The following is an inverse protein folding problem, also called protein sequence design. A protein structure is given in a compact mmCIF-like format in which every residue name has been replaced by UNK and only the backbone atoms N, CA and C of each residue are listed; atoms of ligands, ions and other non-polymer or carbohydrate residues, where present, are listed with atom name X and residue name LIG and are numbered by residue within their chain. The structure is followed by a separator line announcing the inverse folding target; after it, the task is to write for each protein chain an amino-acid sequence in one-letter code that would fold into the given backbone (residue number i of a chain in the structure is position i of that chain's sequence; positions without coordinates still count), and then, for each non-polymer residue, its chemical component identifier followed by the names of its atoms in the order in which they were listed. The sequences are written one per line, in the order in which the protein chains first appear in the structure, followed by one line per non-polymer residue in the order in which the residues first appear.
data_IF_141951041882
#
_entry.id   IF_141951041882
#
_cell.length_a   1.000
_cell.length_b   1.000
_cell.length_c   1.000
_cell.angle_alpha   90.00
_cell.angle_beta   90.00
_cell.angle_gamma   90.00
#
_symmetry.space_group_name_H-M   'P 1'
#
loop_
_entity.id
_entity.type
_entity.pdbx_description
1 polymer ?
#
# COMPACT_ATOMS: atom_id res chain seq x y z
N UNK A 1 19.17 11.59 -46.88
CA UNK A 1 18.72 9.71 -47.47
C UNK A 1 17.04 9.87 -46.33
N UNK A 2 16.28 10.54 -46.99
CA UNK A 2 15.21 10.67 -45.92
C UNK A 2 14.81 8.86 -45.69
N UNK A 3 14.86 8.62 -44.07
CA UNK A 3 14.08 7.67 -44.01
C UNK A 3 12.45 7.95 -43.81
N UNK A 4 11.92 7.37 -44.84
CA UNK A 4 10.49 7.10 -44.72
C UNK A 4 9.74 6.15 -43.48
N UNK A 5 9.69 6.42 -42.34
CA UNK A 5 8.63 5.32 -41.11
C UNK A 5 8.21 5.59 -41.72
N UNK A 6 7.65 3.99 -42.51
CA UNK A 6 6.26 3.53 -42.83
C UNK A 6 5.17 3.92 -41.70
N UNK A 7 4.15 4.27 -42.36
CA UNK A 7 2.74 4.03 -41.38
C UNK A 7 2.50 3.01 -40.72
N UNK A 8 2.46 2.86 -39.39
CA UNK A 8 1.82 1.49 -38.72
C UNK A 8 0.38 1.98 -39.02
N UNK A 9 -0.17 0.60 -39.51
CA UNK A 9 -1.37 0.94 -40.13
C UNK A 9 -2.27 0.17 -38.12
N UNK A 10 -1.59 -0.53 -37.23
CA UNK A 10 -2.06 -0.17 -35.92
C UNK A 10 -1.92 1.30 -34.89
N UNK A 11 -2.92 1.40 -34.32
CA UNK A 11 -2.77 2.47 -33.33
C UNK A 11 -2.95 1.55 -32.42
N UNK A 12 -1.70 1.67 -31.22
CA UNK A 12 -1.67 1.10 -29.89
C UNK A 12 -2.98 1.64 -29.13
N UNK A 13 -3.20 0.62 -28.11
CA UNK A 13 -3.78 1.44 -27.19
C UNK A 13 -3.46 0.99 -25.74
N UNK A 14 -3.54 1.84 -24.73
CA UNK A 14 -3.27 1.65 -23.53
C UNK A 14 -4.07 0.67 -22.92
N UNK A 15 -3.46 -1.05 -21.89
CA UNK A 15 -4.24 -1.50 -21.80
C UNK A 15 -5.15 -1.45 -20.28
N UNK A 16 -6.19 -1.47 -20.18
CA UNK A 16 -6.99 -0.98 -19.15
C UNK A 16 -6.21 -1.19 -17.51
N UNK A 17 -5.28 -2.54 -17.48
CA UNK A 17 -4.58 -1.91 -16.01
C UNK A 17 -3.72 -0.88 -16.37
N UNK A 18 -2.96 -0.69 -17.25
CA UNK A 18 -1.77 0.63 -17.08
C UNK A 18 -2.48 2.07 -16.92
N UNK A 19 -3.90 1.78 -17.60
CA UNK A 19 -4.86 3.11 -17.75
C UNK A 19 -5.08 3.05 -16.34
N UNK A 20 -5.71 1.94 -15.10
CA UNK A 20 -6.17 2.13 -14.27
C UNK A 20 -4.67 2.38 -13.00
N UNK A 21 -3.63 2.17 -13.28
CA UNK A 21 -2.32 2.13 -12.69
C UNK A 21 -1.79 3.72 -12.83
N UNK A 22 -2.09 4.66 -14.07
CA UNK A 22 -2.16 5.91 -14.90
C UNK A 22 -3.03 6.70 -13.89
N UNK A 23 -4.23 5.97 -13.71
CA UNK A 23 -5.02 7.00 -12.52
C UNK A 23 -5.19 6.84 -11.15
N UNK A 24 -5.25 5.74 -10.65
CA UNK A 24 -4.15 5.45 -9.37
C UNK A 24 -3.36 6.97 -8.98
N UNK A 25 -2.11 6.46 -9.91
CA UNK A 25 -0.95 7.67 -9.67
C UNK A 25 -1.49 8.84 -9.56
N UNK A 26 -2.29 9.17 -10.92
CA UNK A 26 -2.65 10.82 -11.02
C UNK A 26 -3.13 11.46 -9.46
N UNK A 27 -4.35 10.16 -9.14
CA UNK A 27 -5.36 10.75 -7.86
C UNK A 27 -4.52 10.62 -6.93
N UNK A 28 -3.40 9.70 -6.32
CA UNK A 28 -2.61 9.87 -5.55
C UNK A 28 -1.60 11.08 -5.43
N UNK A 29 -0.85 11.40 -6.00
CA UNK A 29 0.27 12.56 -6.21
C UNK A 29 -0.55 13.61 -6.02
N UNK A 30 -1.83 13.75 -6.44
CA UNK A 30 -2.49 14.49 -6.42
C UNK A 30 -2.71 15.32 -4.88
N UNK A 31 -3.56 14.12 -4.34
CA UNK A 31 -3.45 14.17 -2.70
C UNK A 31 -2.17 14.74 -1.71
N UNK A 32 -1.34 14.88 -2.77
CA UNK A 32 0.20 15.20 -2.08
C UNK A 32 0.92 14.07 -1.87
N UNK A 33 0.85 12.71 -2.25
CA UNK A 33 2.01 11.65 -1.73
C UNK A 33 2.66 11.60 -2.94
N UNK A 34 3.87 11.00 -2.59
CA UNK A 34 4.79 10.75 -3.05
C UNK A 34 5.06 9.25 -3.03
N UNK A 35 5.10 9.18 -4.85
CA UNK A 35 4.87 7.87 -5.45
C UNK A 35 6.83 7.10 -4.92
N UNK A 36 6.50 6.10 -4.31
CA UNK A 36 7.67 4.67 -4.26
C UNK A 36 7.79 3.35 -4.54
N UNK A 37 8.78 3.02 -4.77
CA UNK A 37 8.86 1.26 -5.20
C UNK A 37 9.63 0.58 -4.09
N UNK A 38 9.20 -0.27 -3.29
CA UNK A 38 9.61 -1.15 -2.68
C UNK A 38 10.17 -2.12 -3.07
N UNK A 39 11.42 -2.92 -2.39
CA UNK A 39 11.50 -3.82 -3.12
C UNK A 39 10.29 -5.02 -2.92
N UNK A 40 10.20 -6.30 -3.73
CA UNK A 40 9.39 -7.56 -3.45
C UNK A 40 9.24 -8.30 -2.78
N UNK A 41 10.96 -8.43 -2.38
CA UNK A 41 11.71 -9.28 -2.29
C UNK A 41 11.12 -8.73 -0.05
N UNK A 42 10.99 -10.18 0.65
CA UNK A 42 10.82 -9.24 2.00
C UNK A 42 10.77 -10.66 2.96
N UNK A 43 10.76 -10.66 4.17
CA UNK A 43 10.32 -11.47 5.04
C UNK A 43 9.12 -12.12 5.97
N UNK A 44 9.05 -13.27 6.63
CA UNK A 44 8.04 -13.18 7.20
C UNK A 44 7.45 -12.23 8.35
N UNK A 45 8.71 -12.04 9.12
CA UNK A 45 8.85 -10.82 10.43
C UNK A 45 7.84 -9.75 9.87
N UNK A 46 8.61 -9.22 9.06
CA UNK A 46 8.27 -7.98 8.44
C UNK A 46 6.51 -8.29 7.62
N UNK A 47 6.18 -9.19 7.17
CA UNK A 47 5.05 -9.45 6.24
C UNK A 47 3.80 -9.29 7.41
N UNK A 48 4.27 -10.27 8.31
CA UNK A 48 3.34 -10.92 9.35
C UNK A 48 3.53 -10.62 11.09
N UNK A 49 4.79 -10.86 11.23
CA UNK A 49 5.07 -10.64 13.26
C UNK A 49 4.82 -9.14 13.31
N UNK A 50 5.54 -8.13 12.50
CA UNK A 50 5.65 -6.43 12.76
C UNK A 50 4.73 -5.84 13.14
N UNK A 51 3.79 -6.76 11.94
CA UNK A 51 2.76 -5.77 11.37
C UNK A 51 0.96 -6.82 11.73
N UNK A 52 1.51 -7.64 12.79
CA UNK A 52 0.36 -8.67 13.16
C UNK A 52 -0.68 -8.97 12.34
N UNK A 53 -0.18 -8.98 10.92
CA UNK A 53 -1.24 -9.82 10.01
C UNK A 53 -1.09 -11.44 9.36
N UNK A 54 -1.95 -12.29 9.52
CA UNK A 54 -1.46 -13.44 9.18
C UNK A 54 -1.28 -13.16 7.52
N UNK A 55 -1.00 -14.93 6.94
CA UNK A 55 -0.80 -15.15 5.81
C UNK A 55 -1.81 -14.89 5.46
N UNK A 56 -2.52 -14.35 4.11
CA UNK A 56 -3.09 -14.86 3.00
C UNK A 56 -2.94 -15.09 2.17
N UNK A 57 -3.50 -16.73 2.08
CA UNK A 57 -3.63 -17.82 1.34
C UNK A 57 -1.70 -18.59 1.66
N UNK A 58 -1.15 -19.12 0.33
CA UNK A 58 -0.13 -19.31 0.64
C UNK A 58 1.15 -18.48 0.02
N UNK A 59 1.78 -18.68 0.65
CA UNK A 59 2.96 -17.28 0.62
C UNK A 59 4.60 -18.14 -0.26
N UNK A 60 4.78 -17.38 -1.51
CA UNK A 60 5.79 -17.76 -2.24
C UNK A 60 7.13 -17.37 -1.42
N UNK A 61 7.94 -18.66 -1.03
CA UNK A 61 8.99 -18.39 -0.60
C UNK A 61 10.26 -18.75 -1.48
N UNK A 62 11.43 -18.21 -0.91
CA UNK A 62 12.88 -19.17 -2.27
C UNK A 62 13.66 -19.80 -1.52
N UNK A 63 13.73 -20.80 -2.62
CA UNK A 63 14.51 -22.07 -1.84
C UNK A 63 15.63 -21.68 -1.53
N UNK A 64 16.53 -20.76 -2.06
CA UNK A 64 17.74 -20.36 -1.96
C UNK A 64 18.23 -18.71 -1.43
N UNK A 65 17.54 -18.39 -0.46
CA UNK A 65 17.68 -16.88 -0.01
C UNK A 65 19.00 -16.92 0.00
N UNK A 66 19.71 -15.54 -0.36
CA UNK A 66 21.12 -15.21 -0.58
C UNK A 66 21.02 -14.17 0.81
N UNK A 67 19.98 -14.01 1.93
CA UNK A 67 20.04 -12.83 3.08
C UNK A 67 18.73 -13.41 3.75
N UNK A 68 18.63 -13.64 5.25
CA UNK A 68 17.31 -13.58 5.87
C UNK A 68 16.42 -12.22 5.75
N UNK A 69 17.11 -11.57 5.09
CA UNK A 69 15.84 -9.87 5.18
C UNK A 69 14.76 -10.62 3.51
N UNK A 70 15.21 -11.75 2.32
CA UNK A 70 14.85 -11.31 1.59
C UNK A 70 14.68 -13.07 1.09
N UNK A 71 13.77 -13.51 2.14
CA UNK A 71 12.83 -14.87 2.43
C UNK A 71 11.60 -15.58 1.50
N UNK A 72 10.87 -14.39 0.90
CA UNK A 72 9.52 -14.44 0.10
C UNK A 72 9.46 -13.37 -0.50
N UNK A 73 8.16 -13.53 -1.69
CA UNK A 73 7.43 -12.45 -2.19
C UNK A 73 6.42 -11.88 -1.08
N UNK A 74 6.49 -10.46 -1.08
CA UNK A 74 6.13 -9.72 -0.20
C UNK A 74 4.17 -10.00 -0.57
N UNK A 75 3.33 -10.25 0.57
CA UNK A 75 2.39 -10.28 0.42
C UNK A 75 1.49 -8.77 0.94
N UNK A 76 2.16 -7.94 1.08
CA UNK A 76 1.52 -6.58 1.63
C UNK A 76 2.36 -5.94 1.26
N UNK A 77 2.04 -4.35 0.79
CA UNK A 77 2.90 -3.25 1.02
C UNK A 77 3.22 -2.43 1.63
N UNK A 78 1.95 -2.64 3.02
CA UNK A 78 2.45 -1.42 3.79
C UNK A 78 4.04 -1.82 4.76
N UNK A 79 4.59 -2.93 4.87
CA UNK A 79 5.64 -3.10 6.12
C UNK A 79 6.80 -2.56 4.91
N UNK A 80 6.59 -2.62 3.65
CA UNK A 80 7.81 -1.61 2.77
C UNK A 80 7.47 -0.22 2.81
N UNK A 81 6.40 0.12 3.43
CA UNK A 81 6.29 2.17 3.32
C UNK A 81 6.94 2.30 4.80
N UNK A 82 6.37 1.11 5.75
CA UNK A 82 7.02 1.23 7.16
C UNK A 82 8.34 1.61 6.87
N UNK A 83 9.25 0.32 6.30
CA UNK A 83 10.88 0.13 6.36
C UNK A 83 11.27 1.30 5.24
N UNK A 84 10.42 2.19 4.98
CA UNK A 84 10.89 3.21 3.82
C UNK A 84 11.09 4.47 4.82
N UNK A 85 9.66 4.69 5.64
CA UNK A 85 9.67 6.01 6.62
C UNK A 85 10.84 5.65 7.42
N UNK A 86 11.21 4.72 8.29
CA UNK A 86 11.92 3.87 9.10
C UNK A 86 13.36 4.70 8.74
N UNK A 87 13.77 4.31 7.68
CA UNK A 87 15.21 4.77 7.03
C UNK A 87 15.44 5.91 6.17
N UNK A 88 13.68 6.92 6.49
CA UNK A 88 13.95 8.63 6.12
C UNK A 88 13.62 9.39 7.67
N UNK A 89 13.46 8.62 8.61
CA UNK A 89 13.14 9.12 10.37
C UNK A 89 14.03 10.71 10.40
N UNK A 90 14.88 11.09 9.82
CA UNK A 90 15.53 12.25 9.82
C UNK A 90 14.84 13.44 8.98
N UNK A 91 14.26 13.07 7.82
CA UNK A 91 13.19 14.49 6.91
C UNK A 91 12.12 14.45 7.93
N UNK A 92 11.83 15.89 7.97
CA UNK A 92 10.84 16.32 7.88
C UNK A 92 9.45 16.12 8.08
N UNK A 93 8.37 16.42 8.32
CA UNK A 93 7.27 15.84 8.62
C UNK A 93 6.49 17.18 7.79
N UNK A 94 5.19 16.97 6.91
CA UNK A 94 4.52 15.41 7.15
C UNK A 94 5.12 15.19 5.64
N UNK A 95 5.22 13.13 6.26
CA UNK A 95 6.06 12.66 5.24
C UNK A 95 4.71 11.70 4.84
N UNK A 96 4.61 12.12 3.41
CA UNK A 96 3.55 10.74 2.79
C UNK A 96 3.96 10.70 1.37
N UNK A 97 3.56 9.08 1.39
CA UNK A 97 3.43 7.80 0.71
C UNK A 97 2.71 7.21 0.25
N UNK A 98 3.22 7.05 -0.94
CA UNK A 98 1.90 5.66 -1.57
C UNK A 98 3.05 5.15 -2.78
N UNK A 99 2.41 3.68 -2.39
CA UNK A 99 2.94 2.47 -3.11
C UNK A 99 1.79 1.87 -4.40
N UNK A 100 1.95 1.80 -5.75
CA UNK A 100 0.87 0.82 -6.71
C UNK A 100 1.92 -0.26 -6.98
N UNK A 101 1.83 -1.50 -6.22
CA UNK A 101 2.76 -2.06 -6.55
C UNK A 101 2.33 -3.94 -6.67
N UNK A 102 3.14 -4.61 -7.24
CA UNK A 102 2.91 -6.34 -7.00
C UNK A 102 2.67 -6.54 -5.86
N UNK A 103 2.28 -7.65 -5.10
CA UNK A 103 2.26 -8.65 -4.74
C UNK A 103 2.24 -9.85 -4.88
N UNK A 104 2.10 -10.75 -3.68
CA UNK A 104 1.86 -12.20 -4.47
C UNK A 104 1.47 -13.37 -3.64
N UNK A 105 -0.06 -13.41 -4.14
CA UNK A 105 -1.06 -14.71 -3.14
C UNK A 105 -1.13 -15.23 -3.53
N UNK A 106 -1.07 -17.00 -3.02
CA UNK A 106 -0.87 -17.88 -3.89
C UNK A 106 -0.72 -18.17 -5.02
N UNK A 107 0.94 -17.52 -5.01
CA UNK A 107 1.87 -17.82 -5.94
C UNK A 107 1.24 -17.21 -6.91
N UNK A 108 0.58 -15.99 -7.02
CA UNK A 108 -0.06 -15.03 -8.21
C UNK A 108 0.01 -13.79 -7.86
N UNK A 109 0.49 -12.75 -9.16
CA UNK A 109 0.46 -11.38 -8.75
C UNK A 109 -0.58 -10.79 -9.08
N UNK A 110 -0.91 -10.36 -7.86
CA UNK A 110 -1.81 -9.35 -7.90
C UNK A 110 -1.27 -7.69 -7.38
N UNK A 111 -1.95 -6.88 -7.78
CA UNK A 111 -1.50 -5.10 -7.74
C UNK A 111 -2.15 -4.83 -6.79
N UNK A 112 -1.70 -4.19 -5.92
CA UNK A 112 -2.36 -3.57 -4.43
C UNK A 112 -2.02 -2.29 -4.48
N UNK A 113 -2.63 -1.38 -3.76
CA UNK A 113 -2.45 0.07 -3.25
C UNK A 113 -2.17 0.17 -1.83
N UNK A 114 -1.21 0.86 -1.14
CA UNK A 114 -1.24 1.17 0.27
C UNK A 114 -0.42 2.70 0.33
N UNK A 115 -1.28 3.64 1.11
CA UNK A 115 -0.58 4.65 0.71
C UNK A 115 -0.09 5.01 2.97
N UNK A 116 0.83 6.02 3.30
CA UNK A 116 0.82 5.67 4.52
C UNK A 116 1.44 7.13 4.43
N UNK A 117 1.24 7.91 5.82
CA UNK A 117 0.98 9.48 6.24
C UNK A 117 1.88 9.21 7.13
N UNK A 118 3.15 9.78 7.89
CA UNK A 118 3.38 10.10 8.91
C UNK A 118 3.31 11.51 9.43
N UNK A 119 2.60 12.44 10.04
CA UNK A 119 2.84 13.65 10.54
C UNK A 119 2.28 13.38 12.28
N UNK A 120 1.91 14.75 12.82
CA UNK A 120 1.95 15.51 13.94
C UNK A 120 0.53 15.42 14.58
N UNK A 121 -0.19 15.12 13.68
CA UNK A 121 -1.89 15.62 13.75
C UNK A 121 -2.72 14.50 12.61
N UNK A 122 -1.99 13.67 12.67
CA UNK A 122 -2.66 12.37 11.99
C UNK A 122 -3.60 11.60 12.89
N UNK A 123 -4.27 11.31 12.23
CA UNK A 123 -5.34 10.01 13.00
C UNK A 123 -6.42 9.54 12.00
N UNK A 124 -7.43 8.64 12.33
CA UNK A 124 -8.37 7.93 11.72
C UNK A 124 -9.33 8.59 10.80
N UNK A 125 -9.69 10.21 11.31
CA UNK A 125 -10.35 10.83 10.56
C UNK A 125 -9.69 11.53 9.36
N UNK A 126 -8.09 11.99 9.31
CA UNK A 126 -7.33 12.07 8.59
C UNK A 126 -7.12 10.79 7.39
N UNK A 127 -6.74 9.45 7.82
CA UNK A 127 -7.35 8.18 6.88
C UNK A 127 -8.23 8.67 5.80
N UNK A 128 -9.52 8.58 6.91
CA UNK A 128 -11.06 8.49 6.56
C UNK A 128 -10.90 9.64 5.30
N UNK A 129 -10.73 10.55 5.28
CA UNK A 129 -10.91 12.04 4.79
C UNK A 129 -10.03 11.84 3.08
N UNK A 130 -8.53 11.26 3.43
CA UNK A 130 -8.11 10.79 2.47
C UNK A 130 -8.62 9.38 1.30
N UNK A 131 -9.06 8.61 2.26
CA UNK A 131 -9.82 7.59 1.69
C UNK A 131 -11.18 8.06 0.90
N UNK A 132 -11.71 8.67 1.31
CA UNK A 132 -13.16 9.50 0.61
C UNK A 132 -12.45 10.54 -0.63
N UNK A 133 -11.62 10.95 -0.78
CA UNK A 133 -10.67 12.31 -1.97
C UNK A 133 -10.74 10.68 -2.65
N UNK A 134 -9.85 10.11 -2.57
CA UNK A 134 -9.17 8.89 -3.43
C UNK A 134 -10.34 8.12 -4.08
N UNK A 135 -11.44 7.64 -3.37
CA UNK A 135 -12.84 6.73 -3.96
C UNK A 135 -13.59 7.77 -5.09
N UNK A 136 -13.64 9.26 -4.84
CA UNK A 136 -14.63 10.39 -5.15
C UNK A 136 -13.70 9.92 -7.00
N UNK A 137 -12.02 10.60 -6.26
CA UNK A 137 -11.42 10.64 -8.21
C UNK A 137 -11.78 9.40 -8.55
N UNK A 138 -11.72 8.24 -8.01
CA UNK A 138 -11.61 6.31 -8.96
C UNK A 138 -13.16 6.31 -9.27
N UNK A 139 -14.42 7.52 -9.03
CA UNK A 139 -15.47 6.61 -9.36
C UNK A 139 -15.93 5.90 -8.83
N UNK A 140 -15.46 5.81 -7.34
CA UNK A 140 -16.23 4.86 -6.56
C UNK A 140 -17.03 5.57 -5.85
N UNK A 141 -18.24 5.96 -5.51
CA UNK A 141 -19.46 6.13 -5.16
C UNK A 141 -19.98 5.90 -4.05
N UNK A 142 -19.52 4.49 -3.84
CA UNK A 142 -20.39 4.08 -2.44
C UNK A 142 -19.38 2.85 -1.75
N UNK A 143 -19.18 2.94 -1.27
CA UNK A 143 -18.28 2.46 -0.30
C UNK A 143 -18.52 2.52 1.18
N UNK A 144 -18.63 1.07 2.17
CA UNK A 144 -18.96 0.86 3.25
C UNK A 144 -17.80 1.06 4.44
N UNK A 145 -17.80 1.56 5.70
CA UNK A 145 -16.70 1.22 6.89
C UNK A 145 -17.20 0.48 7.35
N UNK A 146 -16.75 -0.91 7.98
CA UNK A 146 -16.70 -1.75 8.64
C UNK A 146 -15.96 -2.15 9.87
N UNK A 147 -16.14 -2.13 10.76
CA UNK A 147 -15.55 -2.90 12.28
C UNK A 147 -14.11 -3.73 11.58
N UNK A 148 -13.29 -3.56 12.43
CA UNK A 148 -12.35 -4.55 12.47
C UNK A 148 -12.59 -5.41 13.57
N UNK A 149 -11.97 -6.65 13.73
CA UNK A 149 -12.29 -7.46 15.28
C UNK A 149 -10.81 -6.74 15.40
N UNK A 150 -11.33 -6.78 16.75
CA UNK A 150 -10.26 -6.12 17.77
C UNK A 150 -8.62 -7.25 17.95
N UNK A 151 -7.66 -6.33 17.78
CA UNK A 151 -5.67 -6.80 17.63
C UNK A 151 -6.20 -7.21 16.07
N UNK A 152 -6.93 -7.08 15.42
CA UNK A 152 -6.41 -7.59 13.75
C UNK A 152 -5.36 -6.27 12.95
N UNK A 153 -4.28 -6.92 13.00
CA UNK A 153 -3.19 -5.78 12.18
C UNK A 153 -2.34 -4.89 12.80
N UNK A 154 -1.75 -3.64 11.78
CA UNK A 154 -1.58 -2.80 12.17
C UNK A 154 -2.14 -1.65 13.08
N UNK A 155 -3.06 -1.85 13.32
CA UNK A 155 -4.02 -0.83 13.76
C UNK A 155 -3.93 -0.33 15.29
N UNK A 156 -4.71 0.88 15.76
CA UNK A 156 -4.67 1.44 16.76
C UNK A 156 -6.45 0.84 16.79
N UNK A 157 -6.68 0.23 17.72
CA UNK A 157 -7.99 -0.15 18.12
C UNK A 157 -8.64 0.94 18.78
N UNK A 158 -10.40 0.82 17.68
CA UNK A 158 -11.33 1.82 17.45
C UNK A 158 -11.03 3.08 16.50
N UNK A 159 -9.74 2.65 16.06
CA UNK A 159 -9.32 3.54 15.26
C UNK A 159 -8.78 3.27 13.63
N UNK A 160 -9.86 1.87 13.50
CA UNK A 160 -9.67 1.37 11.83
C UNK A 160 -10.73 0.82 11.69
N UNK A 161 -11.20 0.48 10.22
CA UNK A 161 -12.25 -0.36 9.64
C UNK A 161 -12.15 -1.01 8.38
N UNK A 162 -12.21 -1.89 7.92
CA UNK A 162 -12.53 -2.62 7.15
C UNK A 162 -13.23 -1.73 5.74
N UNK A 163 -12.66 -1.70 4.75
CA UNK A 163 -13.01 -0.95 3.12
C UNK A 163 -13.78 -1.94 2.42
N UNK A 164 -15.30 -1.90 2.67
CA UNK A 164 -16.12 -2.44 1.81
C UNK A 164 -16.78 -2.10 0.92
N UNK A 165 -16.82 -2.49 -0.46
CA UNK A 165 -17.06 -2.18 -1.79
C UNK A 165 -18.08 -3.38 -2.10
N UNK A 166 -19.62 -3.08 -2.66
CA UNK A 166 -20.88 -4.25 -3.36
C UNK A 166 -20.28 -5.64 -2.06
N UNK A 167 -19.95 -5.64 -1.30
CA UNK A 167 -20.13 -6.81 0.10
C UNK A 167 -19.00 -7.29 -0.15
N UNK A 168 -18.02 -6.74 -0.27
CA UNK A 168 -16.64 -7.37 -0.72
C UNK A 168 -15.46 -6.00 -0.16
N UNK A 169 -14.72 -7.24 0.98
CA UNK A 169 -14.06 -6.62 1.35
C UNK A 169 -12.57 -5.95 0.21
N UNK A 170 -12.13 -4.81 0.38
CA UNK A 170 -11.18 -4.47 -0.84
C UNK A 170 -9.98 -3.88 -0.11
N UNK A 171 -9.72 -3.98 1.22
CA UNK A 171 -8.85 -3.17 2.27
C UNK A 171 -9.25 -2.77 3.41
N UNK A 172 -8.54 -2.19 3.73
CA UNK A 172 -8.06 -1.50 5.72
C UNK A 172 -7.77 0.10 5.55
N UNK A 173 -8.26 0.96 6.46
CA UNK A 173 -8.08 1.94 7.01
C UNK A 173 -8.19 2.06 7.92
N UNK A 174 -7.10 3.31 8.40
CA UNK A 174 -6.75 3.39 10.17
C UNK A 174 -5.32 3.83 10.54
N UNK A 175 -5.39 3.96 12.11
CA UNK A 175 -3.68 4.60 12.34
C UNK A 175 -3.27 3.50 12.73
N UNK A 176 -2.27 3.59 12.28
CA UNK A 176 -1.12 2.30 12.79
C UNK A 176 -0.96 2.68 14.56
N UNK A 177 -0.79 1.60 15.26
CA UNK A 177 -0.91 1.38 16.65
C UNK A 177 0.56 1.49 16.92
N UNK A 178 1.04 2.52 17.71
CA UNK A 178 2.46 3.04 18.40
C UNK A 178 3.30 1.79 18.74
N UNK A 179 2.62 0.46 18.83
CA UNK A 179 3.62 -0.57 19.12
C UNK A 179 4.12 -1.06 18.11
N UNK A 180 3.44 -0.75 17.43
CA UNK A 180 3.64 -1.75 15.77
C UNK A 180 4.60 -0.81 15.04
N UNK A 181 4.44 0.92 14.97
CA UNK A 181 4.96 1.78 14.82
C UNK A 181 6.47 1.53 15.19
N UNK A 182 6.60 1.38 17.08
CA UNK A 182 7.89 1.19 17.65
C UNK A 182 9.05 -0.29 16.96
N UNK A 183 7.74 -1.48 16.20
CA UNK A 183 8.85 -2.36 15.90
C UNK A 183 9.26 -1.91 14.40
N UNK A 184 9.54 -1.00 14.08
CA UNK A 184 9.65 -0.04 12.62
C UNK A 184 10.73 0.79 13.40
N UNK A 185 11.19 1.19 14.83
CA UNK A 185 11.88 2.21 15.30
C UNK A 185 11.01 3.90 14.85
N UNK A 186 9.70 3.32 14.77
CA UNK A 186 8.96 4.82 14.06
C UNK A 186 8.31 5.18 15.71
N UNK A 187 8.02 6.56 15.31
CA UNK A 187 7.25 7.15 17.25
C UNK A 187 6.78 8.37 16.39
N UNK A 188 6.34 8.88 15.17
CA UNK A 188 4.96 9.29 14.83
C UNK A 188 3.74 8.79 14.65
N UNK A 189 2.76 9.70 14.99
CA UNK A 189 1.64 9.24 14.56
C UNK A 189 1.95 8.88 12.66
N UNK A 190 1.04 8.07 12.12
CA UNK A 190 0.63 7.59 11.02
C UNK A 190 -0.89 6.64 10.36
N UNK A 191 -1.61 7.28 9.86
CA UNK A 191 -2.48 6.57 9.18
C UNK A 191 -2.38 6.39 7.54
#
# INVERSE_FOLDING_TARGET
LGRNVPRSPLHGAQLPASDLHRRVSASLQGLGLQQIQSLTLSNPVDQFERVRWGESGSSTRLSNPITTEHTMLRQNLLPGLLKLLAANRHHELPQRVYESGAVVVDHQNRTHIAWLVAERAGGFAAARGMLQAFSRDMAVDRFALEPLDPGHGPWLEGRAAKIVIEGEKVGEVGEIDPAVAAEFELRVPMH
#
